data_IF_429290654510
#
_entry.id   IF_429290654510
#
_cell.length_a   1.000
_cell.length_b   1.000
_cell.length_c   1.000
_cell.angle_alpha   90.00
_cell.angle_beta   90.00
_cell.angle_gamma   90.00
#
_symmetry.space_group_name_H-M   'P 1'
#
loop_
_entity.id
_entity.type
_entity.pdbx_description
1 polymer ?
#
# COMPACT_ATOMS: atom_id res chain seq x y z
N UNK A 1 -0.27 15.39 5.04
CA UNK A 1 -1.57 14.55 4.81
C UNK A 1 -2.17 14.06 6.31
N UNK A 2 -2.41 14.76 7.64
CA UNK A 2 -2.83 14.11 8.56
C UNK A 2 -4.62 14.60 8.36
N UNK A 3 -4.86 15.89 7.07
CA UNK A 3 -6.09 15.71 7.23
C UNK A 3 -7.11 14.76 6.59
N UNK A 4 -6.90 14.24 5.57
CA UNK A 4 -7.56 13.26 4.84
C UNK A 4 -8.02 12.55 5.25
N UNK A 5 -7.70 12.11 5.95
CA UNK A 5 -8.70 10.31 7.02
C UNK A 5 -9.49 11.09 7.85
N UNK A 6 -9.26 12.28 8.58
CA UNK A 6 -10.23 12.67 9.54
C UNK A 6 -11.10 13.04 9.05
N UNK A 7 -11.51 13.73 7.64
CA UNK A 7 -12.59 14.12 6.86
C UNK A 7 -13.29 13.36 6.44
N UNK A 8 -13.01 11.93 6.13
CA UNK A 8 -13.82 10.90 5.44
C UNK A 8 -14.37 9.93 6.29
N UNK A 9 -14.36 10.00 7.87
CA UNK A 9 -15.22 8.97 9.05
C UNK A 9 -14.63 9.94 10.14
N UNK A 10 -15.51 10.84 10.54
CA UNK A 10 -15.20 11.53 11.18
C UNK A 10 -15.96 10.81 12.70
N UNK A 11 -17.08 9.75 12.75
CA UNK A 11 -17.33 9.04 14.08
C UNK A 11 -16.51 8.20 14.10
N UNK A 12 -15.32 7.92 13.55
CA UNK A 12 -14.56 6.64 14.08
C UNK A 12 -12.96 6.84 14.22
N UNK A 13 -13.03 7.86 13.49
CA UNK A 13 -10.81 8.20 13.70
C UNK A 13 -11.12 9.67 14.35
N UNK A 14 -10.27 9.46 15.84
CA UNK A 14 -10.00 10.49 16.87
C UNK A 14 -8.85 10.98 16.23
N UNK A 15 -7.61 10.58 15.85
CA UNK A 15 -6.66 10.96 15.76
C UNK A 15 -5.27 9.39 14.73
N UNK A 16 -4.39 10.31 14.08
CA UNK A 16 -3.22 9.21 13.71
C UNK A 16 -2.22 9.33 14.19
N UNK A 17 -1.83 9.04 15.56
CA UNK A 17 0.17 9.04 15.92
C UNK A 17 0.71 8.10 15.19
N UNK A 18 1.84 8.66 15.16
CA UNK A 18 2.94 7.90 14.36
C UNK A 18 4.00 7.96 15.07
N UNK A 19 4.87 6.84 15.45
CA UNK A 19 5.88 6.37 16.66
C UNK A 19 6.69 5.84 15.71
N UNK A 20 8.01 6.27 15.11
CA UNK A 20 9.52 6.05 14.59
C UNK A 20 8.88 5.23 13.16
N UNK A 21 8.82 4.33 13.28
CA UNK A 21 8.73 3.63 12.23
C UNK A 21 7.59 2.51 11.96
N UNK A 22 6.50 2.79 12.94
CA UNK A 22 4.86 1.94 13.15
C UNK A 22 4.28 3.05 13.00
N UNK A 23 2.98 2.63 12.23
CA UNK A 23 1.81 2.88 11.64
C UNK A 23 0.65 2.76 13.07
N UNK A 24 0.95 3.87 14.28
CA UNK A 24 -0.07 3.32 15.16
C UNK A 24 -1.58 4.08 14.85
N UNK A 25 -2.64 2.94 15.14
CA UNK A 25 -3.40 3.53 14.99
C UNK A 25 -4.64 3.27 16.24
N UNK A 26 -4.70 4.89 16.34
CA UNK A 26 -5.59 5.00 17.85
C UNK A 26 -7.28 5.16 17.38
N UNK A 27 -7.89 3.74 17.59
CA UNK A 27 -8.89 3.95 17.03
C UNK A 27 -10.04 3.98 18.16
N UNK A 28 -11.29 4.81 18.47
CA UNK A 28 -11.84 4.76 19.45
C UNK A 28 -13.05 4.11 19.35
N UNK A 29 -13.14 2.34 19.22
CA UNK A 29 -13.74 1.30 19.58
C UNK A 29 -13.37 0.91 20.87
N UNK A 30 -14.25 1.05 21.67
CA UNK A 30 -14.50 0.97 23.35
C UNK A 30 -13.97 -0.66 23.36
N UNK A 31 -12.76 -1.30 23.68
CA UNK A 31 -12.43 -2.42 24.04
C UNK A 31 -14.22 -2.64 25.42
N UNK A 32 -14.26 -4.14 24.96
CA UNK A 32 -15.71 -5.14 26.07
C UNK A 32 -14.38 -4.63 27.33
N UNK A 33 -15.25 -4.36 28.71
CA UNK A 33 -15.08 -3.86 29.55
C UNK A 33 -14.91 -5.39 30.20
N UNK A 34 -13.12 -5.35 30.55
CA UNK A 34 -12.66 -6.78 31.33
C UNK A 34 -13.74 -6.24 33.02
N UNK A 35 -13.99 -7.31 33.45
CA UNK A 35 -14.71 -6.83 34.91
C UNK A 35 -13.81 -6.16 35.85
N UNK A 36 -13.69 -5.01 36.09
CA UNK A 36 -12.96 -4.80 37.43
C UNK A 36 -12.21 -3.42 36.85
N UNK A 37 -12.01 -3.25 35.45
CA UNK A 37 -11.65 -1.45 34.99
C UNK A 37 -12.44 -0.78 34.64
N UNK A 38 -11.77 0.94 35.24
CA UNK A 38 -13.49 1.62 34.76
C UNK A 38 -13.00 2.51 33.45
N UNK A 39 -11.62 2.21 32.74
CA UNK A 39 -11.35 2.81 31.58
C UNK A 39 -11.35 1.77 30.33
N UNK A 40 -12.22 2.77 29.18
CA UNK A 40 -12.62 1.75 28.09
C UNK A 40 -11.26 1.44 27.52
N UNK A 41 -10.41 0.98 27.28
CA UNK A 41 -9.50 0.43 26.44
C UNK A 41 -9.64 1.02 25.14
N UNK A 42 -8.60 1.81 24.80
CA UNK A 42 -8.11 2.26 23.59
C UNK A 42 -7.21 1.05 22.95
N UNK A 43 -7.84 0.39 22.13
CA UNK A 43 -7.33 -0.31 20.96
C UNK A 43 -5.82 -0.02 20.25
N UNK A 44 -4.89 -0.53 20.47
CA UNK A 44 -3.69 0.29 19.73
C UNK A 44 -3.13 -1.17 18.84
N UNK A 45 -3.14 -1.17 17.98
CA UNK A 45 -2.12 -1.63 17.28
C UNK A 45 -1.28 -1.73 16.05
N UNK A 46 0.10 -1.59 15.91
CA UNK A 46 1.12 -1.41 15.25
C UNK A 46 1.10 -2.10 13.42
N UNK A 47 1.08 -1.23 13.41
CA UNK A 47 1.31 -1.92 11.48
C UNK A 47 2.76 -1.55 11.36
N UNK A 48 3.42 -1.60 10.08
CA UNK A 48 5.14 -1.87 9.53
C UNK A 48 4.58 -1.40 7.92
N UNK A 49 3.79 0.18 7.56
CA UNK A 49 3.71 0.44 6.32
C UNK A 49 5.12 0.19 5.51
N UNK A 50 6.39 -0.10 6.01
CA UNK A 50 7.35 0.19 5.16
C UNK A 50 7.56 -1.23 4.49
N UNK A 51 7.03 -2.15 4.80
CA UNK A 51 7.03 -3.76 3.95
C UNK A 51 6.07 -3.36 2.94
N UNK A 52 5.54 -2.48 2.87
CA UNK A 52 4.93 -2.10 1.27
C UNK A 52 5.27 -0.94 0.46
N UNK A 53 6.27 -0.12 1.15
CA UNK A 53 7.32 0.93 0.87
C UNK A 53 8.77 0.52 -0.14
N UNK A 54 8.78 -0.80 -0.07
CA UNK A 54 10.24 -1.22 -0.56
C UNK A 54 9.88 -1.15 -2.41
N UNK A 55 8.76 -1.22 -2.95
CA UNK A 55 8.93 -0.49 -4.27
C UNK A 55 9.72 0.40 -4.53
N UNK A 56 9.83 1.89 -3.17
CA UNK A 56 9.97 3.10 -3.63
C UNK A 56 11.67 2.92 -4.10
N UNK A 57 12.82 2.22 -3.48
CA UNK A 57 14.12 2.12 -3.64
C UNK A 57 14.35 1.05 -4.58
N UNK A 58 13.12 0.26 -4.92
CA UNK A 58 13.40 -0.78 -6.15
C UNK A 58 13.36 0.17 -7.30
N UNK A 59 12.20 0.96 -7.50
CA UNK A 59 11.64 1.66 -8.65
C UNK A 59 12.91 2.66 -8.83
N UNK A 60 13.71 3.24 -7.63
CA UNK A 60 14.69 4.48 -8.05
C UNK A 60 15.99 3.70 -8.23
N UNK A 61 16.38 2.12 -7.98
CA UNK A 61 17.28 2.08 -8.29
C UNK A 61 17.46 1.68 -10.15
N UNK A 62 15.91 0.87 -10.33
CA UNK A 62 16.02 0.85 -11.83
C UNK A 62 15.72 1.64 -12.60
N UNK A 63 15.34 2.71 -12.37
CA UNK A 63 15.10 3.89 -12.70
C UNK A 63 16.35 4.99 -12.86
N UNK A 64 17.86 4.60 -12.21
CA UNK A 64 18.78 5.50 -12.02
C UNK A 64 19.64 4.36 -12.54
N UNK A 65 19.43 3.43 -12.42
CA UNK A 65 20.47 2.25 -13.81
C UNK A 65 20.20 2.29 -14.96
N UNK A 66 19.07 2.65 -15.68
CA UNK A 66 18.64 3.08 -16.81
C UNK A 66 19.06 4.43 -17.62
N UNK A 67 19.34 4.26 -18.52
CA UNK A 67 19.81 5.80 -19.31
C UNK A 67 19.07 6.67 -20.19
N UNK A 68 19.16 7.79 -20.16
CA UNK A 68 17.99 8.66 -20.08
C UNK A 68 18.74 10.04 -21.02
N UNK A 69 18.19 10.39 -21.90
CA UNK A 69 18.31 11.09 -23.05
C UNK A 69 18.69 12.85 -22.31
N UNK A 70 18.51 12.60 -21.47
CA UNK A 70 18.62 14.07 -20.20
C UNK A 70 18.42 13.92 -18.71
N UNK A 71 19.41 14.37 -17.98
CA UNK A 71 19.06 14.09 -16.34
C UNK A 71 17.47 14.87 -16.15
N UNK A 72 16.71 15.95 -16.49
CA UNK A 72 15.80 16.52 -16.76
C UNK A 72 14.57 15.04 -16.67
N UNK A 73 14.79 14.95 -17.64
CA UNK A 73 13.78 14.19 -18.47
C UNK A 73 13.90 12.50 -17.00
N UNK A 74 14.95 11.97 -16.87
CA UNK A 74 15.31 11.37 -15.97
C UNK A 74 14.81 11.66 -14.28
N UNK A 75 14.97 12.98 -14.14
CA UNK A 75 14.35 13.00 -12.84
C UNK A 75 12.49 13.09 -12.80
N UNK A 76 11.95 14.00 -13.93
CA UNK A 76 10.73 13.74 -14.06
C UNK A 76 10.08 11.65 -14.00
N UNK A 77 10.73 11.02 -14.69
CA UNK A 77 10.64 9.78 -14.79
C UNK A 77 10.84 9.09 -13.14
N UNK A 78 11.66 9.40 -12.77
CA UNK A 78 11.85 8.87 -10.96
C UNK A 78 10.87 9.37 -10.38
N UNK A 79 10.18 10.96 -10.63
CA UNK A 79 9.37 11.94 -9.63
C UNK A 79 7.93 10.81 -9.99
N UNK A 80 7.75 11.04 -11.49
CA UNK A 80 6.03 10.55 -11.87
C UNK A 80 6.17 9.17 -11.01
N UNK A 81 7.18 8.00 -11.28
CA UNK A 81 6.65 6.80 -10.44
C UNK A 81 6.61 6.79 -9.15
N UNK A 82 7.45 7.61 -8.36
CA UNK A 82 7.56 7.82 -7.15
C UNK A 82 6.09 7.53 -6.51
N UNK A 83 5.48 9.06 -7.37
CA UNK A 83 4.44 9.55 -7.28
C UNK A 83 3.19 8.17 -7.46
N UNK A 84 2.56 7.80 -8.67
CA UNK A 84 2.69 6.61 -8.98
C UNK A 84 2.28 5.29 -7.76
N UNK A 85 3.38 4.97 -7.58
CA UNK A 85 3.45 4.24 -5.89
C UNK A 85 2.86 4.60 -5.05
N UNK A 86 2.61 5.51 -4.23
CA UNK A 86 1.81 5.78 -3.41
C UNK A 86 0.58 5.51 -3.24
N UNK A 87 -0.43 5.48 -4.28
CA UNK A 87 -1.73 4.66 -4.37
C UNK A 87 -1.23 3.30 -3.87
N UNK A 88 -0.73 2.75 -3.92
CA UNK A 88 -0.48 1.36 -4.20
C UNK A 88 -0.11 1.10 -2.97
N UNK A 89 0.74 1.37 -2.47
CA UNK A 89 1.42 1.60 -1.00
C UNK A 89 0.15 1.90 -0.04
N UNK A 90 -0.98 2.77 0.08
CA UNK A 90 -1.91 3.21 0.43
C UNK A 90 -3.11 2.41 0.55
N UNK A 91 -3.19 1.06 -0.66
CA UNK A 91 -3.89 -0.01 -1.13
C UNK A 91 -3.13 -0.85 0.12
N UNK A 92 -1.62 -1.01 0.45
CA UNK A 92 -1.36 -2.38 0.77
C UNK A 92 -1.49 -2.09 2.57
N UNK A 93 -1.43 -0.86 3.10
CA UNK A 93 -1.25 -0.61 4.28
C UNK A 93 -3.16 -0.42 4.57
N UNK A 94 -3.59 0.07 3.82
CA UNK A 94 -5.60 0.07 3.83
C UNK A 94 -5.80 -1.60 4.01
N UNK A 95 -5.56 -2.20 3.47
CA UNK A 95 -5.62 -3.60 3.46
C UNK A 95 -5.52 -4.62 4.88
N UNK A 96 -4.07 -4.46 5.39
CA UNK A 96 -3.42 -4.70 6.64
C UNK A 96 -4.67 -4.21 7.65
N UNK A 97 -5.09 -2.75 7.64
CA UNK A 97 -5.72 -2.53 8.77
C UNK A 97 -7.18 -2.66 8.98
N UNK A 98 -7.72 -3.18 7.82
CA UNK A 98 -8.59 -3.86 7.08
C UNK A 98 -8.99 -5.72 7.67
N UNK A 99 -7.93 -6.16 6.92
CA UNK A 99 -7.18 -7.33 7.93
C UNK A 99 -6.99 -7.15 9.39
N UNK A 100 -6.47 -6.71 10.04
CA UNK A 100 -6.30 -6.52 11.36
C UNK A 100 -7.59 -6.50 12.13
N UNK A 101 -8.75 -5.47 11.73
CA UNK A 101 -10.01 -5.19 12.00
C UNK A 101 -10.74 -6.53 12.02
N UNK A 102 -10.77 -7.30 10.75
CA UNK A 102 -11.44 -8.11 10.53
C UNK A 102 -11.41 -9.64 11.29
N UNK A 103 -10.29 -9.85 11.59
CA UNK A 103 -9.55 -11.38 12.02
C UNK A 103 -9.00 -11.26 13.13
N UNK A 104 -8.47 -10.23 13.32
CA UNK A 104 -7.79 -9.79 14.88
C UNK A 104 -8.80 -9.48 16.02
N UNK A 105 -9.25 -8.28 15.95
CA UNK A 105 -10.52 -7.68 16.30
C UNK A 105 -12.14 -7.82 15.92
N UNK A 106 -12.07 -9.28 15.68
CA UNK A 106 -13.76 -9.29 14.83
C UNK A 106 -14.80 -9.36 15.66
N UNK A 107 -14.46 -9.76 16.88
CA UNK A 107 -15.49 -9.54 17.97
C UNK A 107 -16.06 -8.53 18.31
N UNK A 108 -14.81 -7.17 18.63
CA UNK A 108 -14.95 -6.36 19.04
C UNK A 108 -15.58 -4.81 18.30
N UNK A 109 -15.01 -5.39 16.93
CA UNK A 109 -15.57 -4.56 15.62
C UNK A 109 -17.33 -4.96 14.85
N UNK A 110 -17.43 -6.39 15.31
CA UNK A 110 -18.69 -6.78 15.19
C UNK A 110 -19.99 -6.28 15.26
N UNK A 111 -20.06 -5.29 16.51
CA UNK A 111 -21.16 -4.32 16.91
C UNK A 111 -21.31 -2.95 16.19
N UNK A 112 -19.91 -3.03 15.50
CA UNK A 112 -19.54 -1.62 14.43
C UNK A 112 -19.56 -1.42 12.98
N UNK A 113 -18.62 -2.66 11.90
CA UNK A 113 -18.56 -2.71 11.32
C UNK A 113 -19.25 -4.48 11.36
N UNK A 114 -20.23 -4.79 9.94
CA UNK A 114 -20.19 -6.03 9.64
C UNK A 114 -19.32 -6.58 8.71
N UNK A 115 -18.13 -7.29 8.96
CA UNK A 115 -16.63 -7.57 7.90
C UNK A 115 -17.07 -9.00 7.84
N UNK A 116 -18.43 -9.60 8.00
CA UNK A 116 -18.42 -11.29 8.31
C UNK A 116 -18.70 -11.39 6.45
N UNK A 117 -18.69 -13.21 6.35
CA UNK A 117 -19.11 -13.87 5.01
C UNK A 117 -17.90 -13.40 4.03
N UNK A 118 -18.62 -13.08 2.70
CA UNK A 118 -17.59 -12.80 1.34
C UNK A 118 -17.11 -11.32 1.60
N UNK A 119 -16.77 -10.54 2.61
CA UNK A 119 -16.31 -9.20 2.82
C UNK A 119 -15.17 -9.72 3.24
N UNK A 120 -15.40 -10.54 4.65
CA UNK A 120 -13.69 -10.91 5.05
C UNK A 120 -12.69 -11.96 4.26
N UNK A 121 -13.51 -12.49 3.47
CA UNK A 121 -12.72 -13.29 2.25
C UNK A 121 -11.99 -11.61 0.86
N UNK A 122 -12.71 -11.64 0.90
CA UNK A 122 -11.86 -9.89 0.06
C UNK A 122 -11.00 -9.20 0.53
N UNK A 123 -11.34 -9.40 1.93
CA UNK A 123 -10.19 -8.58 2.98
C UNK A 123 -9.34 -9.30 2.84
N UNK A 124 -9.37 -10.72 3.25
CA UNK A 124 -7.85 -11.38 2.86
C UNK A 124 -7.09 -11.76 1.72
N UNK A 125 -7.96 -11.75 0.75
CA UNK A 125 -7.09 -11.49 -0.85
C UNK A 125 -6.99 -10.43 -1.26
N UNK A 126 -7.36 -8.96 -0.98
CA UNK A 126 -6.98 -7.67 -1.16
C UNK A 126 -5.72 -7.57 -0.04
N UNK A 127 -5.50 -8.15 1.17
CA UNK A 127 -4.29 -8.16 2.17
C UNK A 127 -2.83 -9.00 0.87
N UNK A 128 -3.63 -10.00 0.43
CA UNK A 128 -2.53 -11.19 0.22
C UNK A 128 -1.84 -10.18 -0.98
N UNK A 129 -2.81 -9.56 -1.92
CA UNK A 129 -2.52 -9.53 -3.50
C UNK A 129 -1.60 -8.12 -2.91
N UNK A 130 -1.97 -7.32 -1.88
CA UNK A 130 -1.67 -5.94 -2.03
C UNK A 130 0.40 -6.34 -1.10
N UNK A 131 0.38 -7.45 -0.11
CA UNK A 131 1.30 -8.01 0.19
C UNK A 131 2.27 -8.41 -0.44
N UNK A 132 1.87 -9.34 -1.00
CA UNK A 132 3.10 -10.40 -2.46
C UNK A 132 3.26 -9.39 -3.54
N UNK A 133 2.40 -8.67 -4.58
CA UNK A 133 2.09 -8.77 -5.39
C UNK A 133 2.36 -7.39 -5.97
N UNK A 134 1.21 -6.31 -5.37
CA UNK A 134 1.64 -4.83 -5.48
C UNK A 134 3.44 -4.61 -5.41
N UNK A 135 3.91 -4.78 -4.33
CA UNK A 135 5.02 -4.10 -3.99
C UNK A 135 6.23 -4.15 -5.29
N UNK A 136 5.93 -5.95 -5.49
CA UNK A 136 7.00 -6.59 -6.34
C UNK A 136 6.80 -6.03 -8.39
N UNK A 137 5.43 -6.19 -8.52
CA UNK A 137 5.69 -5.99 -9.85
C UNK A 137 5.57 -5.04 -10.16
N UNK A 138 4.30 -3.95 -9.45
CA UNK A 138 3.99 -2.47 -9.11
C UNK A 138 4.97 -1.69 -10.33
N UNK A 139 6.65 -1.74 -9.35
CA UNK A 139 7.41 -0.71 -9.43
C UNK A 139 8.76 -1.19 -10.99
N UNK A 140 8.29 -2.26 -11.16
CA UNK A 140 9.36 -3.13 -12.55
C UNK A 140 7.90 -2.42 -13.41
N UNK A 141 6.68 -2.55 -13.45
CA UNK A 141 5.37 -2.68 -14.44
C UNK A 141 5.81 -0.82 -14.94
N UNK A 142 5.90 -0.30 -13.90
CA UNK A 142 6.06 1.40 -14.54
C UNK A 142 7.54 1.60 -15.01
N UNK A 143 8.10 1.21 -14.66
CA UNK A 143 9.69 1.59 -15.17
C UNK A 143 9.50 1.22 -16.46
N UNK A 144 9.13 -0.33 -17.00
CA UNK A 144 8.68 -0.54 -18.27
C UNK A 144 8.43 0.22 -18.80
N UNK A 145 6.87 0.86 -18.64
CA UNK A 145 6.18 1.43 -19.43
C UNK A 145 7.24 2.85 -19.79
N UNK A 146 7.73 3.42 -18.90
CA UNK A 146 8.60 4.70 -18.83
C UNK A 146 9.81 4.27 -19.86
N UNK A 147 10.34 3.20 -19.53
CA UNK A 147 11.83 3.15 -20.21
C UNK A 147 11.68 1.87 -21.42
N UNK A 148 10.25 1.83 -22.43
CA UNK A 148 10.40 0.87 -23.22
C UNK A 148 11.12 0.78 -24.74
N UNK A 149 11.89 2.16 -24.77
CA UNK A 149 12.83 2.40 -25.83
C UNK A 149 13.74 1.72 -25.64
N UNK A 150 14.59 1.53 -23.87
CA UNK A 150 15.65 0.87 -24.00
C UNK A 150 15.55 -0.44 -23.86
N UNK A 151 14.41 -0.64 -23.50
CA UNK A 151 14.35 -2.34 -23.52
C UNK A 151 14.35 -2.70 -24.88
N UNK A 152 14.10 -1.92 -25.77
CA UNK A 152 14.26 -2.50 -27.04
C UNK A 152 15.66 -2.22 -27.74
N UNK A 153 16.50 -1.64 -27.03
CA UNK A 153 17.81 -1.77 -27.44
C UNK A 153 18.40 -2.73 -26.99
N UNK A 154 18.60 -3.05 -25.55
CA UNK A 154 18.08 -4.16 -25.08
C UNK A 154 17.77 -5.64 -25.36
N UNK A 155 17.14 -6.11 -25.67
CA UNK A 155 16.07 -7.17 -26.44
C UNK A 155 15.47 -6.81 -27.62
N UNK A 156 16.37 -6.78 -28.99
CA UNK A 156 16.28 -7.06 -30.15
C UNK A 156 15.02 -8.08 -30.81
N UNK A 157 15.08 -9.04 -29.89
CA UNK A 157 14.03 -10.09 -30.48
C UNK A 157 12.70 -9.84 -29.58
N UNK A 158 12.36 -9.11 -28.98
CA UNK A 158 11.01 -8.48 -28.75
C UNK A 158 10.72 -7.61 -29.78
N UNK A 159 11.23 -7.26 -30.81
CA UNK A 159 10.91 -5.93 -32.07
C UNK A 159 10.11 -7.33 -32.94
N UNK A 160 11.19 -8.41 -32.44
CA UNK A 160 10.94 -9.74 -33.74
C UNK A 160 9.28 -10.11 -33.63
N UNK A 161 8.78 -10.24 -32.24
CA UNK A 161 7.22 -10.80 -31.83
C UNK A 161 6.06 -10.23 -32.06
N UNK A 162 6.73 -8.83 -32.01
CA UNK A 162 5.30 -7.76 -31.71
C UNK A 162 5.11 -7.53 -33.23
N UNK A 163 5.79 -7.72 -34.35
CA UNK A 163 5.71 -7.48 -35.83
C UNK A 163 5.33 -9.13 -36.26
N UNK A 164 4.47 -9.80 -36.62
CA UNK A 164 4.45 -11.03 -37.11
C UNK A 164 4.32 -10.81 -38.70
N UNK A 165 5.50 -11.50 -39.26
CA UNK A 165 5.89 -11.41 -40.92
C UNK A 165 4.55 -11.09 -41.73
N UNK A 166 5.46 -10.23 -42.56
CA UNK A 166 4.74 -10.28 -43.90
C UNK A 166 5.22 -11.37 -44.77
#
# INVERSE_FOLDING_TARGET
MNGLFVNLLPSVVSGVEGHDRLLEIVTRLNAPRSPGSAAAGVITYEIRPLVYAYSLPLYAALTLAAPAATKGIKALYLGAGLLVLLPFIAWGTGFDILKHLAFTLGAETAPYLDLTGIKRELIGWGYQFGYLILPGVVPLAIWIALHRQFLQELAPGLKQRVAPEQ
#
